data_IF_701587628922
#
_entry.id   IF_701587628922
#
_cell.length_a   1.000
_cell.length_b   1.000
_cell.length_c   1.000
_cell.angle_alpha   90.00
_cell.angle_beta   90.00
_cell.angle_gamma   90.00
#
_symmetry.space_group_name_H-M   'P 1'
#
loop_
_entity.id
_entity.type
_entity.pdbx_description
1 polymer ?
#
# COMPACT_ATOMS: atom_id res chain seq x y z
N UNK A 1 -44.08 -61.91 1.72
CA UNK A 1 -43.19 -62.87 2.60
C UNK A 1 -41.86 -62.51 2.82
N UNK A 2 -41.46 -62.54 3.87
CA UNK A 2 -40.09 -62.16 4.81
C UNK A 2 -39.76 -63.30 5.11
N UNK A 3 -38.22 -63.72 4.02
CA UNK A 3 -37.21 -64.72 4.49
C UNK A 3 -36.63 -64.75 5.85
N UNK A 4 -36.81 -65.89 6.29
CA UNK A 4 -36.45 -65.98 8.18
C UNK A 4 -35.01 -65.97 7.88
N UNK A 5 -34.17 -65.29 8.58
CA UNK A 5 -32.53 -65.18 8.49
C UNK A 5 -31.87 -66.10 9.23
N UNK A 6 -32.58 -66.52 10.14
CA UNK A 6 -32.22 -67.95 11.18
C UNK A 6 -32.26 -68.95 9.98
N UNK A 7 -32.75 -69.17 9.06
CA UNK A 7 -33.37 -70.32 7.93
C UNK A 7 -32.02 -70.00 6.95
N UNK A 8 -31.60 -68.74 6.15
CA UNK A 8 -31.09 -68.37 5.07
C UNK A 8 -28.99 -68.83 6.34
N UNK A 9 -29.09 -68.42 7.56
CA UNK A 9 -27.86 -68.52 8.22
C UNK A 9 -27.48 -70.00 8.14
N UNK A 10 -28.61 -70.87 8.81
CA UNK A 10 -28.35 -72.17 8.88
C UNK A 10 -28.30 -72.83 7.14
N UNK A 11 -28.90 -72.42 6.30
CA UNK A 11 -28.46 -72.73 4.58
C UNK A 11 -26.79 -72.92 4.24
N UNK A 12 -26.58 -71.64 4.36
CA UNK A 12 -25.25 -71.18 4.40
C UNK A 12 -23.97 -71.74 4.96
N UNK A 13 -24.46 -72.46 6.30
CA UNK A 13 -23.47 -72.76 7.36
C UNK A 13 -23.70 -74.23 6.92
N UNK A 14 -24.53 -75.07 5.77
CA UNK A 14 -23.90 -76.28 5.26
C UNK A 14 -23.20 -76.22 3.87
N UNK A 15 -23.12 -75.22 3.24
CA UNK A 15 -21.86 -74.97 1.92
C UNK A 15 -20.63 -75.27 2.96
N UNK A 16 -20.39 -76.02 3.56
CA UNK A 16 -18.82 -76.40 3.85
C UNK A 16 -17.52 -75.67 2.59
N UNK A 17 -17.99 -74.20 2.18
CA UNK A 17 -16.89 -73.34 1.52
C UNK A 17 -15.56 -73.33 1.97
N UNK A 18 -14.17 -74.34 1.85
CA UNK A 18 -13.24 -73.95 1.72
C UNK A 18 -12.65 -72.67 1.49
N UNK A 19 -12.35 -71.78 2.52
CA UNK A 19 -11.36 -70.85 2.17
C UNK A 19 -10.18 -71.15 1.30
N UNK A 20 -10.61 -70.12 -0.14
CA UNK A 20 -9.19 -70.03 -1.30
C UNK A 20 -7.74 -70.43 -0.66
N UNK A 21 -6.61 -70.92 -0.84
CA UNK A 21 -5.61 -71.20 -0.96
C UNK A 21 -5.21 -69.69 -0.49
N UNK A 22 -4.49 -69.46 0.40
CA UNK A 22 -3.69 -67.77 0.67
C UNK A 22 -4.70 -66.90 0.57
N UNK A 23 -5.32 -66.90 0.76
CA UNK A 23 -6.83 -65.90 1.78
C UNK A 23 -6.21 -65.41 2.80
N UNK A 24 -5.54 -65.97 4.15
CA UNK A 24 -5.41 -65.56 4.96
C UNK A 24 -4.44 -64.54 4.58
N UNK A 25 -2.96 -64.76 4.11
CA UNK A 25 -1.86 -63.97 3.41
C UNK A 25 -1.90 -62.77 2.97
N UNK A 26 -3.57 -62.91 2.11
CA UNK A 26 -4.38 -61.61 1.12
C UNK A 26 -4.84 -60.71 2.33
N UNK A 27 -5.50 -61.39 3.38
CA UNK A 27 -6.36 -60.80 4.20
C UNK A 27 -5.27 -59.79 5.01
N UNK A 28 -4.36 -60.49 5.44
CA UNK A 28 -3.35 -60.20 6.44
C UNK A 28 -2.51 -58.56 5.78
N UNK A 29 -1.92 -59.04 3.79
CA UNK A 29 -1.82 -57.92 3.48
C UNK A 29 -2.25 -57.02 3.15
N UNK A 30 -3.63 -56.83 3.36
CA UNK A 30 -4.74 -55.91 3.34
C UNK A 30 -4.61 -55.10 4.23
N UNK A 31 -4.79 -56.05 5.46
CA UNK A 31 -5.14 -55.36 6.69
C UNK A 31 -3.54 -54.78 7.23
N UNK A 32 -2.26 -55.04 7.11
CA UNK A 32 -1.50 -54.31 7.34
C UNK A 32 -1.29 -53.13 6.43
N UNK A 33 -1.61 -53.31 5.27
CA UNK A 33 -1.77 -52.11 4.42
C UNK A 33 -2.52 -50.49 4.85
N UNK A 34 -3.85 -51.51 5.78
CA UNK A 34 -4.71 -50.71 6.44
C UNK A 34 -4.57 -49.69 7.67
N UNK A 35 -3.78 -50.96 8.62
CA UNK A 35 -3.62 -50.33 10.02
C UNK A 35 -1.93 -49.33 9.99
N UNK A 36 -1.41 -49.66 9.11
CA UNK A 36 -0.06 -48.58 8.98
C UNK A 36 -0.83 -47.50 8.09
N UNK A 37 -1.18 -46.19 9.24
CA UNK A 37 -0.95 -45.08 8.72
C UNK A 37 -0.58 -44.46 8.12
N UNK A 38 -0.10 -44.43 6.43
CA UNK A 38 0.88 -43.86 5.43
C UNK A 38 1.64 -42.99 6.23
N UNK A 39 2.50 -42.89 6.91
CA UNK A 39 3.39 -41.36 7.60
C UNK A 39 3.18 -40.14 6.29
N UNK A 40 2.47 -39.51 7.04
CA UNK A 40 2.17 -38.17 6.26
C UNK A 40 3.55 -37.84 5.93
N UNK A 41 3.78 -37.34 4.52
CA UNK A 41 5.27 -36.97 4.65
C UNK A 41 5.78 -35.64 5.27
N UNK A 42 5.85 -35.71 6.09
CA UNK A 42 6.18 -34.10 6.99
C UNK A 42 7.26 -33.40 6.35
N UNK A 43 6.76 -32.77 5.43
CA UNK A 43 6.89 -31.12 5.42
C UNK A 43 7.48 -30.36 6.11
N UNK A 44 9.27 -30.01 5.94
CA UNK A 44 10.27 -29.52 6.54
C UNK A 44 9.47 -28.40 7.00
N UNK A 45 8.85 -27.98 7.82
CA UNK A 45 8.75 -26.72 8.34
C UNK A 45 9.70 -25.56 8.55
N UNK A 46 11.04 -25.89 8.81
CA UNK A 46 11.58 -25.06 8.51
C UNK A 46 12.07 -24.70 7.54
N UNK A 47 11.60 -24.91 5.94
CA UNK A 47 11.81 -24.49 4.76
C UNK A 47 10.35 -23.65 5.03
N UNK A 48 9.28 -24.09 5.45
CA UNK A 48 8.37 -23.06 4.90
C UNK A 48 8.48 -21.59 6.17
N UNK A 49 9.07 -21.47 7.51
CA UNK A 49 9.53 -20.56 8.15
C UNK A 49 10.46 -19.64 7.28
N UNK A 50 11.45 -19.97 6.76
CA UNK A 50 12.01 -19.10 5.69
C UNK A 50 11.46 -18.81 4.97
N UNK A 51 11.08 -19.13 4.49
CA UNK A 51 9.88 -18.69 2.71
C UNK A 51 8.74 -17.57 3.39
N UNK A 52 7.91 -17.76 4.89
CA UNK A 52 7.83 -17.13 5.30
C UNK A 52 8.19 -15.66 5.69
N UNK A 53 9.37 -15.79 6.51
CA UNK A 53 10.02 -14.78 6.59
C UNK A 53 10.74 -13.33 5.38
N UNK A 54 10.96 -14.46 4.44
CA UNK A 54 11.66 -13.60 3.59
C UNK A 54 10.36 -13.30 3.01
N UNK A 55 8.50 -13.57 2.88
CA UNK A 55 7.74 -13.03 2.23
C UNK A 55 7.47 -12.09 3.53
N UNK A 56 7.25 -11.83 4.48
CA UNK A 56 7.89 -10.68 5.30
C UNK A 56 8.25 -9.28 5.05
N UNK A 57 9.37 -9.71 4.72
CA UNK A 57 10.54 -8.63 4.40
C UNK A 57 9.83 -8.29 3.20
N UNK A 58 9.62 -8.73 2.02
CA UNK A 58 9.31 -8.64 0.65
C UNK A 58 7.95 -7.24 1.12
N UNK A 59 7.07 -8.04 1.66
CA UNK A 59 5.71 -7.20 2.00
C UNK A 59 6.08 -6.00 2.23
N UNK A 60 6.95 -5.53 3.52
CA UNK A 60 7.45 -4.52 4.27
C UNK A 60 8.05 -3.73 3.37
N UNK A 61 9.07 -3.90 2.75
CA UNK A 61 9.89 -2.87 1.65
C UNK A 61 8.76 -2.75 0.47
N UNK A 62 7.92 -3.48 0.19
CA UNK A 62 6.86 -3.41 -0.78
C UNK A 62 6.01 -1.97 -0.26
N UNK A 63 5.61 -2.16 0.54
CA UNK A 63 4.80 -1.47 1.24
C UNK A 63 5.37 0.07 1.61
N UNK A 64 6.49 0.00 1.88
CA UNK A 64 8.00 1.84 2.28
C UNK A 64 7.70 1.47 0.51
N UNK A 65 8.08 0.94 -0.51
CA UNK A 65 8.15 1.36 -1.82
C UNK A 65 6.75 2.00 -2.27
N UNK A 66 5.28 1.27 -2.18
CA UNK A 66 4.29 1.75 -2.49
C UNK A 66 3.89 3.17 -1.56
N UNK A 67 4.46 3.52 -0.73
CA UNK A 67 4.29 4.65 0.19
C UNK A 67 4.66 5.88 -0.45
N UNK A 68 5.82 5.32 -1.25
CA UNK A 68 6.69 6.34 -1.83
C UNK A 68 6.39 6.47 -3.32
N UNK A 69 5.27 6.26 -3.59
CA UNK A 69 5.05 5.85 -4.96
C UNK A 69 3.26 7.06 -5.06
N UNK A 70 2.91 7.27 -3.68
CA UNK A 70 1.99 8.09 -3.47
C UNK A 70 2.42 9.58 -3.89
N UNK A 71 2.96 9.81 -5.11
CA UNK A 71 3.04 11.17 -5.32
C UNK A 71 3.32 10.79 -7.47
N UNK A 72 2.46 10.45 -7.70
CA UNK A 72 2.09 10.38 -9.17
C UNK A 72 1.19 10.78 -9.75
N UNK A 73 0.50 11.98 -9.58
CA UNK A 73 -0.09 12.68 -9.35
C UNK A 73 -0.41 12.53 -11.14
N UNK A 74 -1.90 11.97 -12.04
CA UNK A 74 -1.66 11.66 -13.09
C UNK A 74 -1.68 13.15 -13.52
N UNK A 75 -0.57 13.30 -14.51
CA UNK A 75 0.17 13.99 -15.55
C UNK A 75 -1.43 14.31 -16.40
N UNK A 76 -1.82 15.72 -16.82
CA UNK A 76 -2.39 16.12 -17.63
C UNK A 76 -4.09 16.63 -17.16
N UNK A 77 -4.01 16.95 -15.91
CA UNK A 77 -4.90 18.12 -15.99
C UNK A 77 -3.89 19.40 -15.85
N UNK A 78 -3.94 20.84 -16.77
CA UNK A 78 -3.50 21.70 -15.97
C UNK A 78 -4.61 21.96 -14.90
N UNK A 79 -4.00 21.87 -13.79
CA UNK A 79 -4.68 22.37 -12.35
C UNK A 79 -3.95 23.46 -12.50
N UNK A 80 -5.14 24.95 -12.78
CA UNK A 80 -4.79 26.21 -13.17
C UNK A 80 -4.59 25.99 -11.21
N UNK A 81 -3.08 26.69 -11.67
CA UNK A 81 -2.66 27.26 -9.98
C UNK A 81 -3.50 28.31 -9.60
N UNK A 82 -4.27 27.99 -8.64
CA UNK A 82 -5.22 29.26 -8.36
C UNK A 82 -4.33 29.84 -7.26
N UNK A 83 -3.77 31.16 -8.05
CA UNK A 83 -2.99 32.55 -7.22
C UNK A 83 -4.29 33.52 -6.92
N UNK A 84 -3.61 34.79 -5.68
CA UNK A 84 -4.65 35.38 -5.77
C UNK A 84 -5.27 36.05 -7.41
N UNK A 85 -4.54 36.14 -8.19
CA UNK A 85 -4.48 37.13 -9.41
C UNK A 85 -5.74 36.33 -10.23
N UNK A 86 -5.89 34.89 -10.10
CA UNK A 86 -7.00 34.17 -10.71
C UNK A 86 -8.22 34.31 -10.00
N UNK A 87 -8.42 34.92 -9.23
CA UNK A 87 -9.40 35.01 -8.38
C UNK A 87 -10.53 36.10 -8.88
N UNK A 88 -9.46 37.48 -9.42
CA UNK A 88 -10.17 38.59 -10.30
C UNK A 88 -8.94 39.32 -10.84
N UNK A 89 -9.59 40.42 -11.85
CA UNK A 89 -8.39 41.14 -12.50
C UNK A 89 -7.79 42.23 -11.80
N UNK A 90 -8.62 42.17 -9.96
CA UNK A 90 -8.03 43.54 -9.35
C UNK A 90 -7.24 43.00 -8.24
N UNK A 91 -7.38 41.48 -7.92
CA UNK A 91 -6.44 40.58 -7.46
C UNK A 91 -4.93 40.54 -7.68
N UNK A 92 -5.36 40.62 -9.39
CA UNK A 92 -3.98 39.92 -10.66
C UNK A 92 -3.30 41.63 -10.89
N UNK A 93 -3.35 42.53 -10.40
CA UNK A 93 -2.62 43.74 -10.83
C UNK A 93 -2.21 43.85 -9.32
N UNK A 94 -2.78 43.56 -8.15
CA UNK A 94 -1.68 43.54 -6.94
C UNK A 94 -0.80 42.40 -6.48
N UNK A 95 -1.32 41.69 -7.29
CA UNK A 95 -0.18 40.51 -7.04
C UNK A 95 1.05 40.48 -8.26
N UNK A 96 0.66 40.94 -9.14
CA UNK A 96 1.34 41.20 -10.00
C UNK A 96 2.61 42.46 -9.78
N UNK A 97 1.91 43.73 -9.41
CA UNK A 97 2.73 44.80 -8.77
C UNK A 97 3.36 44.65 -7.96
N UNK A 98 2.64 43.62 -6.78
CA UNK A 98 4.11 43.60 -5.85
C UNK A 98 5.07 42.72 -6.11
N UNK A 99 4.41 41.95 -6.76
CA UNK A 99 5.84 40.10 -6.99
C UNK A 99 6.78 41.10 -8.18
N UNK A 100 6.42 41.76 -9.10
CA UNK A 100 7.53 42.90 -9.84
C UNK A 100 8.16 43.46 -9.35
N UNK A 101 7.31 44.43 -8.49
CA UNK A 101 8.07 45.60 -7.95
C UNK A 101 9.09 45.09 -6.37
N UNK A 102 9.14 43.77 -5.94
CA UNK A 102 10.08 43.15 -4.76
C UNK A 102 11.51 42.58 -5.64
N UNK A 103 10.84 41.97 -6.98
CA UNK A 103 11.85 41.20 -8.33
C UNK A 103 12.52 42.79 -8.73
N UNK A 104 12.07 43.82 -8.67
CA UNK A 104 12.96 44.67 -9.23
C UNK A 104 14.11 45.53 -8.30
N UNK A 105 13.95 45.69 -7.06
CA UNK A 105 14.32 46.03 -6.10
C UNK A 105 15.45 45.50 -5.45
N UNK A 106 14.95 43.84 -5.56
CA UNK A 106 15.80 43.06 -5.01
C UNK A 106 17.50 43.10 -6.23
N UNK A 107 16.73 42.77 -7.61
CA UNK A 107 17.68 43.10 -8.66
C UNK A 107 18.69 44.81 -8.63
N UNK A 108 18.18 45.65 -8.17
CA UNK A 108 19.12 46.67 -7.82
C UNK A 108 19.90 47.07 -6.61
N UNK A 109 19.43 45.66 -5.92
CA UNK A 109 20.68 45.88 -4.41
C UNK A 109 21.39 45.44 -4.90
N UNK A 110 22.98 46.89 -4.49
CA UNK A 110 24.30 46.05 -4.57
C UNK A 110 24.66 45.93 -3.20
N UNK A 111 25.38 44.79 -3.36
CA UNK A 111 25.83 43.89 -2.15
C UNK A 111 27.27 44.59 -2.01
N UNK A 112 27.72 44.68 -0.68
CA UNK A 112 28.92 45.10 -0.22
C UNK A 112 29.54 44.17 0.99
N UNK A 113 30.79 44.43 1.54
CA UNK A 113 31.21 43.92 2.95
C UNK A 113 30.80 44.78 3.76
N UNK A 114 30.48 45.52 3.94
CA UNK A 114 29.76 46.57 5.02
C UNK A 114 28.13 45.93 5.10
N UNK A 115 27.72 46.04 4.22
CA UNK A 115 25.83 45.85 4.05
C UNK A 115 25.44 44.34 3.88
N UNK A 116 26.43 43.77 3.79
CA UNK A 116 26.10 42.16 3.24
C UNK A 116 25.19 41.84 4.30
N UNK A 117 25.56 41.49 5.34
CA UNK A 117 25.21 41.12 7.04
C UNK A 117 24.09 41.25 6.86
N UNK A 118 23.44 42.65 6.80
CA UNK A 118 22.26 43.07 7.15
C UNK A 118 21.03 42.84 5.44
N UNK A 119 21.54 43.06 4.29
CA UNK A 119 20.77 43.08 3.13
C UNK A 119 20.38 40.80 3.33
N UNK A 120 21.46 40.27 3.83
CA UNK A 120 21.48 38.84 3.78
C UNK A 120 20.17 38.55 4.70
N UNK A 121 20.43 38.74 6.08
CA UNK A 121 18.69 38.90 6.70
C UNK A 121 17.34 39.27 6.30
N UNK A 122 17.52 40.77 5.63
CA UNK A 122 16.47 41.14 4.75
C UNK A 122 15.99 40.34 3.38
N UNK A 123 16.88 39.60 2.76
CA UNK A 123 16.95 38.54 2.03
C UNK A 123 16.30 37.40 1.92
N UNK A 124 16.88 36.94 3.50
CA UNK A 124 16.33 35.80 4.13
C UNK A 124 14.71 35.86 4.55
N UNK A 125 14.69 37.18 5.30
CA UNK A 125 13.24 37.25 5.35
C UNK A 125 12.07 36.95 4.30
N UNK A 126 12.59 37.79 3.19
CA UNK A 126 11.78 38.15 1.75
C UNK A 126 11.38 37.16 1.40
N UNK A 127 12.50 35.83 1.61
CA UNK A 127 12.40 34.43 1.13
C UNK A 127 11.52 33.59 1.81
N UNK A 128 11.49 33.37 3.26
CA UNK A 128 10.45 32.82 4.21
C UNK A 128 9.06 33.63 3.78
N UNK A 129 9.14 34.78 3.85
CA UNK A 129 7.70 35.22 2.95
C UNK A 129 7.29 34.90 1.53
N UNK A 130 8.35 35.11 1.51
CA UNK A 130 7.65 34.28 -0.15
C UNK A 130 7.29 32.75 -0.43
N UNK A 131 7.71 32.11 0.33
CA UNK A 131 7.93 30.88 0.80
C UNK A 131 6.08 30.16 1.32
N UNK A 132 5.73 31.15 2.51
CA UNK A 132 4.49 31.44 3.03
C UNK A 132 3.14 31.87 2.25
N UNK A 133 3.71 32.71 1.31
CA UNK A 133 2.37 33.24 0.30
C UNK A 133 2.59 31.66 -0.35
N UNK A 134 3.52 30.76 -1.37
CA UNK A 134 3.35 30.05 -2.15
C UNK A 134 2.66 28.73 -1.43
N UNK A 135 2.99 28.37 -0.19
CA UNK A 135 2.20 27.29 0.42
C UNK A 135 0.66 27.65 1.15
N UNK A 136 0.49 28.90 1.21
CA UNK A 136 -0.53 29.55 1.43
C UNK A 136 -1.97 29.40 -0.39
N UNK A 137 -1.07 29.71 -1.39
CA UNK A 137 -1.61 29.45 -2.49
C UNK A 137 -1.67 27.79 -2.88
N UNK A 138 -1.00 27.12 -2.26
CA UNK A 138 -1.10 25.18 -2.53
C UNK A 138 -2.09 24.95 -1.53
N UNK A 139 -2.51 25.63 -0.36
CA UNK A 139 -3.64 25.23 0.82
C UNK A 139 -4.58 25.61 -0.31
N UNK A 140 -4.96 26.71 -0.85
CA UNK A 140 -5.84 27.58 -1.71
C UNK A 140 -6.74 26.66 -2.83
N UNK A 141 -5.27 26.02 -3.52
CA UNK A 141 -5.96 24.87 -4.55
C UNK A 141 -6.07 23.34 -3.91
N UNK A 142 -5.80 23.33 -2.67
CA UNK A 142 -6.46 22.17 -1.99
C UNK A 142 -7.65 22.38 -1.47
N UNK A 143 -7.79 23.09 -0.52
CA UNK A 143 -9.35 23.37 -0.16
C UNK A 143 -10.47 24.17 -0.59
N UNK A 144 -9.96 24.71 -1.49
CA UNK A 144 -10.76 25.38 -2.34
C UNK A 144 -11.10 27.24 -1.65
N UNK A 145 -11.20 28.34 -2.55
CA UNK A 145 -11.53 29.04 -2.35
C UNK A 145 -12.71 29.39 -1.40
N UNK A 146 -12.89 29.67 -0.19
CA UNK A 146 -13.89 30.75 0.80
C UNK A 146 -13.70 31.83 0.85
N UNK A 147 -14.89 32.90 1.41
CA UNK A 147 -14.42 34.15 2.12
C UNK A 147 -13.64 34.78 3.26
N UNK A 148 -13.41 32.87 3.79
CA UNK A 148 -12.52 33.14 5.12
C UNK A 148 -11.21 32.77 4.72
N UNK A 149 -10.62 32.38 3.59
CA UNK A 149 -9.71 31.92 2.77
C UNK A 149 -9.02 33.66 1.81
N UNK A 150 -10.06 34.04 1.67
CA UNK A 150 -9.88 35.48 1.06
C UNK A 150 -9.42 36.57 2.16
N UNK A 151 -10.01 36.43 2.79
CA UNK A 151 -9.77 37.71 4.25
C UNK A 151 -8.67 37.53 4.69
N UNK A 152 -7.94 36.57 4.90
CA UNK A 152 -6.67 36.13 5.65
C UNK A 152 -5.47 36.51 4.19
N UNK A 153 -5.47 37.15 3.27
CA UNK A 153 -4.40 37.23 2.51
C UNK A 153 -4.41 38.60 2.30
#
# INVERSE_FOLDING_TARGET
MTRDIKKLAKEIRKEEASLPLHHEANFERLLLAELHLKKTKRISVKWISIAASVAILISVCSLFFLKNEEEKIPENIPVKEMTLGTISPEFNTIETYYVNSINLEISEIEIDNSNKELIDGYLLKIAELMNEYTLLTKELNTKGVNNATIDAL
#
